data_IF_551321428418
#
_entry.id   IF_551321428418
#
_cell.length_a   1.000
_cell.length_b   1.000
_cell.length_c   1.000
_cell.angle_alpha   90.00
_cell.angle_beta   90.00
_cell.angle_gamma   90.00
#
_symmetry.space_group_name_H-M   'P 1'
#
loop_
_entity.id
_entity.type
_entity.pdbx_description
1 polymer ?
#
# COMPACT_ATOMS: atom_id res chain seq x y z
N UNK A 1 5.45 -11.83 25.52
CA UNK A 1 4.84 -10.89 24.68
C UNK A 1 6.03 -9.67 24.43
N UNK A 2 6.06 -9.70 23.03
CA UNK A 2 7.34 -8.57 22.84
C UNK A 2 6.84 -7.08 22.93
N UNK A 3 8.15 -6.44 23.04
CA UNK A 3 8.07 -5.03 23.53
C UNK A 3 7.04 -4.43 22.80
N UNK A 4 7.08 -4.17 21.74
CA UNK A 4 6.47 -3.22 20.28
C UNK A 4 4.61 -3.71 20.79
N UNK A 5 4.47 -5.28 21.35
CA UNK A 5 2.84 -5.05 21.35
C UNK A 5 2.55 -4.30 22.42
N UNK A 6 2.86 -3.93 23.42
CA UNK A 6 3.37 -2.64 24.44
C UNK A 6 3.08 -1.17 23.92
N UNK A 7 4.05 -0.99 23.14
CA UNK A 7 4.15 0.33 22.35
C UNK A 7 2.97 1.15 21.67
N UNK A 8 2.03 0.59 21.80
CA UNK A 8 1.27 1.08 20.75
C UNK A 8 -0.15 0.36 20.51
N UNK A 9 -1.04 0.74 20.22
CA UNK A 9 -2.24 0.13 19.89
C UNK A 9 -2.39 -1.12 18.58
N UNK A 10 -3.33 -0.97 18.01
CA UNK A 10 -3.54 -1.78 16.90
C UNK A 10 -2.70 -1.55 15.99
N UNK A 11 -1.97 -2.12 14.95
CA UNK A 11 -1.21 -2.09 13.73
C UNK A 11 -2.26 -1.73 12.67
N UNK A 12 -2.36 -0.93 11.72
CA UNK A 12 -3.26 -1.01 10.43
C UNK A 12 -2.53 -0.97 9.09
N UNK A 13 -2.71 -1.67 8.04
CA UNK A 13 -1.90 -1.96 7.54
C UNK A 13 -2.39 -1.49 5.84
N UNK A 14 -1.92 -0.21 5.40
CA UNK A 14 -2.29 0.52 4.01
C UNK A 14 -1.70 0.32 2.83
N UNK A 15 -2.35 -0.63 1.99
CA UNK A 15 -1.74 -0.11 0.38
C UNK A 15 -1.58 0.65 -0.35
N UNK A 16 -0.35 0.94 -1.05
CA UNK A 16 -0.03 2.20 -1.26
C UNK A 16 0.41 2.15 -3.11
N UNK A 17 -0.26 2.44 -4.01
CA UNK A 17 0.64 2.34 -5.44
C UNK A 17 0.48 3.16 -6.43
N UNK A 18 -0.17 4.57 -5.43
CA UNK A 18 0.08 6.33 -6.08
C UNK A 18 -1.11 6.78 -6.80
N UNK A 19 -2.21 5.13 -6.79
CA UNK A 19 -3.45 5.80 -7.15
C UNK A 19 -4.75 6.57 -5.98
N UNK A 20 -5.42 7.32 -6.76
CA UNK A 20 -6.33 8.27 -6.05
C UNK A 20 -7.15 7.18 -5.05
N UNK A 21 -7.41 6.14 -5.67
CA UNK A 21 -8.11 5.00 -4.32
C UNK A 21 -7.19 4.66 -3.20
N UNK A 22 -5.65 4.54 -3.47
CA UNK A 22 -5.25 3.99 -2.38
C UNK A 22 -4.72 5.20 -1.67
N UNK A 23 -4.13 6.67 -2.13
CA UNK A 23 -4.47 7.58 -1.33
C UNK A 23 -5.23 7.94 -0.33
N UNK A 24 -6.59 7.65 -1.17
CA UNK A 24 -8.24 7.11 0.53
C UNK A 24 -7.84 6.40 1.15
N UNK A 25 -7.80 5.20 0.78
CA UNK A 25 -7.20 4.42 2.07
C UNK A 25 -6.02 4.51 2.46
N UNK A 26 -5.18 4.98 2.43
CA UNK A 26 -4.30 5.85 3.53
C UNK A 26 -4.76 6.72 4.49
N UNK A 27 -5.35 7.87 4.11
CA UNK A 27 -6.14 8.62 4.43
C UNK A 27 -7.14 7.96 5.72
N UNK A 28 -8.06 6.95 5.22
CA UNK A 28 -8.68 6.49 5.90
C UNK A 28 -8.35 5.67 7.13
N UNK A 29 -7.04 4.84 6.72
CA UNK A 29 -6.49 4.22 8.22
C UNK A 29 -5.74 5.11 8.90
N UNK A 30 -5.26 6.17 8.33
CA UNK A 30 -4.90 7.23 9.11
C UNK A 30 -5.81 7.66 10.32
N UNK A 31 -6.96 8.09 9.86
CA UNK A 31 -8.24 7.89 10.98
C UNK A 31 -8.22 7.39 11.74
N UNK A 32 -8.72 6.05 11.00
CA UNK A 32 -9.00 4.74 11.94
C UNK A 32 -8.18 4.80 12.86
N UNK A 33 -6.67 4.51 12.42
CA UNK A 33 -5.53 4.68 13.77
C UNK A 33 -6.01 5.61 14.85
N UNK A 34 -6.03 6.98 14.60
CA UNK A 34 -6.44 8.12 15.76
C UNK A 34 -6.93 7.34 16.14
N UNK A 35 -8.75 7.13 15.89
CA UNK A 35 -9.81 6.82 16.92
C UNK A 35 -9.15 5.48 17.55
N UNK A 36 -8.83 4.48 17.18
CA UNK A 36 -8.04 3.41 18.03
C UNK A 36 -6.73 3.71 18.99
N UNK A 37 -5.83 4.49 18.28
CA UNK A 37 -4.28 4.42 19.45
C UNK A 37 -3.69 3.65 18.86
N UNK A 38 -3.67 3.61 17.47
CA UNK A 38 -2.97 2.61 16.63
C UNK A 38 -2.23 3.52 15.72
N UNK A 39 -1.02 2.51 14.85
CA UNK A 39 -0.30 3.15 13.77
C UNK A 39 -0.79 2.77 12.59
N UNK A 40 0.09 3.37 11.42
CA UNK A 40 -0.12 3.37 10.41
C UNK A 40 1.21 2.69 9.64
N UNK A 41 1.37 1.34 9.22
CA UNK A 41 2.09 0.81 7.90
C UNK A 41 1.60 1.23 6.65
N UNK A 42 2.09 2.08 5.89
CA UNK A 42 1.73 2.52 4.15
C UNK A 42 2.86 1.47 3.92
N UNK A 43 2.26 0.37 2.99
CA UNK A 43 2.99 -0.65 2.35
C UNK A 43 3.14 -0.07 0.65
N UNK A 44 4.23 -0.09 0.16
CA UNK A 44 3.98 -0.40 -1.28
C UNK A 44 5.20 -1.37 -2.09
N UNK A 45 4.76 -2.16 -2.67
CA UNK A 45 5.23 -3.15 -3.28
C UNK A 45 6.08 -2.52 -4.52
N UNK A 46 7.52 -3.13 -5.05
CA UNK A 46 7.41 -2.80 -6.12
C UNK A 46 8.32 -4.23 -6.77
N UNK A 47 8.42 -4.40 -8.19
CA UNK A 47 9.05 -5.16 -8.64
C UNK A 47 9.88 -5.03 -9.88
N UNK A 48 11.03 -5.65 -10.31
CA UNK A 48 12.10 -5.29 -11.45
C UNK A 48 11.25 -6.25 -12.71
N UNK A 49 10.48 -5.40 -13.37
CA UNK A 49 9.93 -6.65 -14.67
C UNK A 49 10.74 -7.26 -15.56
N UNK A 50 10.29 -8.52 -15.69
CA UNK A 50 11.03 -9.77 -16.20
C UNK A 50 10.97 -9.50 -17.73
N UNK A 51 10.26 -8.64 -18.53
CA UNK A 51 10.66 -8.09 -19.71
C UNK A 51 12.04 -7.00 -19.86
N UNK A 52 12.34 -6.06 -18.90
CA UNK A 52 13.49 -5.09 -18.80
C UNK A 52 14.71 -6.24 -18.50
N UNK A 53 14.47 -7.03 -18.12
CA UNK A 53 15.69 -8.11 -17.40
C UNK A 53 16.12 -8.65 -18.45
N UNK A 54 15.03 -9.27 -19.61
CA UNK A 54 14.89 -10.34 -20.14
C UNK A 54 15.70 -9.77 -21.43
N UNK A 55 16.16 -8.57 -21.88
CA UNK A 55 16.80 -8.70 -23.21
C UNK A 55 16.22 -7.37 -24.10
N UNK A 56 15.95 -7.87 -25.26
CA UNK A 56 15.79 -7.50 -26.27
C UNK A 56 15.22 -5.85 -26.09
N UNK A 57 13.76 -5.91 -25.19
CA UNK A 57 13.14 -4.41 -24.70
C UNK A 57 13.97 -3.31 -24.16
N UNK A 58 14.78 -4.06 -23.37
CA UNK A 58 15.95 -3.15 -21.93
C UNK A 58 16.88 -2.38 -22.47
N UNK A 59 17.25 -2.73 -23.54
CA UNK A 59 18.23 -2.15 -24.01
C UNK A 59 17.94 -1.00 -24.73
N UNK A 60 16.35 -0.91 -25.58
CA UNK A 60 16.28 0.01 -26.25
C UNK A 60 16.09 1.54 -25.45
N UNK A 61 15.26 0.78 -24.21
CA UNK A 61 14.81 2.01 -23.37
C UNK A 61 16.00 2.83 -22.21
N UNK A 62 16.81 2.43 -22.13
CA UNK A 62 17.89 2.72 -21.02
C UNK A 62 17.36 2.57 -19.76
N UNK A 63 16.68 1.37 -19.63
CA UNK A 63 15.88 0.73 -18.61
C UNK A 63 16.85 1.09 -17.33
N UNK A 64 15.74 1.64 -16.16
CA UNK A 64 16.97 1.94 -14.95
C UNK A 64 16.95 0.41 -14.10
N UNK A 65 18.16 0.32 -13.59
CA UNK A 65 18.08 -0.97 -12.83
C UNK A 65 17.12 -0.97 -11.45
N UNK A 66 16.97 -2.09 -11.17
CA UNK A 66 16.07 -2.38 -10.01
C UNK A 66 16.18 -1.26 -8.93
N UNK A 67 17.68 -0.90 -8.58
CA UNK A 67 17.05 0.10 -7.82
C UNK A 67 16.15 1.39 -7.82
N UNK A 68 15.94 1.32 -9.17
CA UNK A 68 15.21 3.03 -9.58
C UNK A 68 14.02 2.88 -9.62
N UNK A 69 13.46 1.39 -9.68
CA UNK A 69 12.03 0.67 -9.52
C UNK A 69 11.91 1.38 -7.89
N UNK A 70 13.02 0.58 -6.96
CA UNK A 70 12.71 0.84 -5.42
C UNK A 70 12.85 1.98 -5.08
N UNK A 71 13.49 3.57 -5.87
CA UNK A 71 13.58 4.53 -5.34
C UNK A 71 12.18 5.22 -5.93
N UNK A 72 11.58 4.91 -7.29
CA UNK A 72 10.32 5.25 -7.40
C UNK A 72 9.27 4.92 -6.61
N UNK A 73 9.41 3.53 -5.77
CA UNK A 73 8.68 3.59 -4.88
C UNK A 73 8.75 3.88 -3.92
N UNK A 74 9.85 4.29 -3.00
CA UNK A 74 10.10 4.97 -2.02
C UNK A 74 9.53 6.78 -2.32
N UNK A 75 9.22 7.19 -3.15
CA UNK A 75 9.04 8.38 -3.64
C UNK A 75 7.65 8.32 -3.48
N UNK A 76 6.88 7.09 -3.97
CA UNK A 76 5.74 7.37 -4.38
C UNK A 76 4.71 7.75 -2.84
N UNK A 77 5.32 6.00 -2.21
CA UNK A 77 4.90 5.96 -0.87
C UNK A 77 4.99 7.44 0.35
N UNK A 78 6.10 8.27 0.06
CA UNK A 78 6.66 9.21 0.88
C UNK A 78 5.49 9.99 0.29
N UNK A 79 5.27 10.53 -0.87
CA UNK A 79 4.70 11.37 -1.75
C UNK A 79 3.12 10.95 -0.89
N UNK A 80 2.73 9.38 -0.68
CA UNK A 80 1.01 9.30 -0.39
C UNK A 80 1.17 9.89 1.10
N UNK A 81 2.50 9.81 1.14
CA UNK A 81 2.39 10.33 3.11
C UNK A 81 2.10 11.70 3.42
N UNK A 82 2.49 12.46 2.84
CA UNK A 82 3.12 14.08 2.56
C UNK A 82 1.54 15.01 2.27
N UNK A 83 0.74 13.86 1.48
CA UNK A 83 -0.52 14.41 1.38
C UNK A 83 -1.62 14.34 2.09
N UNK A 84 -1.34 13.12 3.54
CA UNK A 84 -2.23 12.85 4.42
C UNK A 84 -2.27 14.48 5.79
N UNK A 85 -3.44 14.89 5.35
CA UNK A 85 -3.40 16.63 6.32
C UNK A 85 -3.15 15.95 7.65
N UNK A 86 -2.66 16.84 7.91
CA UNK A 86 -1.75 16.59 9.68
C UNK A 86 -2.29 15.32 10.63
N UNK A 87 -1.94 14.17 10.64
CA UNK A 87 -2.66 13.07 11.22
C UNK A 87 -2.94 13.26 13.02
N UNK A 88 -4.41 13.28 13.19
CA UNK A 88 -5.01 13.56 14.00
C UNK A 88 -3.96 12.96 15.38
N UNK A 89 -3.61 13.59 16.49
CA UNK A 89 -2.85 13.21 17.92
C UNK A 89 -1.48 12.43 17.49
N UNK A 90 -1.34 11.23 18.30
CA UNK A 90 -0.17 11.27 17.67
C UNK A 90 0.06 9.70 16.75
N UNK A 91 -0.98 10.04 15.84
CA UNK A 91 -0.80 8.52 14.40
C UNK A 91 0.36 8.52 14.32
N UNK A 92 1.21 7.54 14.42
CA UNK A 92 2.68 7.11 13.69
C UNK A 92 2.22 6.41 12.26
N UNK A 93 2.72 6.86 11.10
CA UNK A 93 2.68 6.64 9.46
C UNK A 93 4.37 5.75 9.18
N UNK A 94 4.34 4.39 9.27
CA UNK A 94 5.39 4.05 8.71
C UNK A 94 5.34 3.82 7.17
N UNK A 95 6.93 4.20 6.24
CA UNK A 95 6.45 3.62 5.03
C UNK A 95 7.39 2.25 4.99
N UNK A 96 6.69 1.79 4.66
CA UNK A 96 7.51 0.08 3.65
C UNK A 96 7.49 0.03 2.56
N UNK A 97 8.64 -0.19 2.37
CA UNK A 97 8.46 -0.35 0.92
C UNK A 97 9.26 -2.25 0.40
N UNK A 98 9.01 -3.20 -0.40
CA UNK A 98 9.02 -4.34 -0.66
C UNK A 98 9.12 -4.73 -2.05
N UNK A 99 10.19 -5.65 -2.02
CA UNK A 99 10.18 -6.40 -3.50
C UNK A 99 9.31 -7.21 -3.67
N UNK A 100 8.65 -7.81 -4.44
CA UNK A 100 7.65 -8.66 -4.63
C UNK A 100 6.21 -8.21 -5.53
N UNK A 101 5.40 -8.88 -5.52
CA UNK A 101 4.32 -8.97 -5.50
C UNK A 101 3.17 -8.42 -5.08
N UNK A 102 2.51 -7.38 -5.58
CA UNK A 102 2.01 -6.25 -4.63
C UNK A 102 0.88 -6.83 -3.43
N UNK A 103 0.09 -7.90 -4.17
CA UNK A 103 -0.92 -8.58 -3.27
C UNK A 103 -0.07 -9.55 -2.13
N UNK A 104 0.91 -10.55 -2.75
CA UNK A 104 1.85 -10.87 -1.79
C UNK A 104 2.44 -10.05 -0.46
N UNK A 105 2.99 -9.40 -1.13
CA UNK A 105 3.55 -8.25 -0.32
C UNK A 105 2.49 -7.93 0.97
N UNK A 106 1.43 -7.08 0.62
CA UNK A 106 0.32 -6.73 1.63
C UNK A 106 0.18 -7.78 2.31
N UNK A 107 -0.59 -9.15 1.92
CA UNK A 107 -0.62 -10.17 2.90
C UNK A 107 0.33 -10.42 3.69
N UNK A 108 1.86 -10.49 3.34
CA UNK A 108 2.84 -10.48 4.21
C UNK A 108 2.99 -9.28 5.48
N UNK A 109 2.57 -8.43 4.61
CA UNK A 109 2.42 -7.04 5.66
C UNK A 109 1.15 -6.92 6.74
N UNK A 110 0.16 -7.88 6.46
CA UNK A 110 -0.76 -7.80 7.38
C UNK A 110 -0.76 -9.27 8.26
N UNK A 111 0.03 -9.91 8.26
CA UNK A 111 0.17 -10.54 8.78
C UNK A 111 0.55 -9.71 10.76
N UNK A 112 -0.30 -10.47 11.76
CA UNK A 112 -0.11 -9.79 13.17
C UNK A 112 -1.03 -8.31 13.33
N UNK A 113 -1.59 -7.67 12.08
CA UNK A 113 -2.42 -6.55 11.58
C UNK A 113 -3.75 -6.58 12.27
N UNK A 114 -4.13 -5.30 12.48
CA UNK A 114 -5.48 -5.36 13.13
C UNK A 114 -6.57 -5.15 11.77
N UNK A 115 -6.19 -4.36 10.88
CA UNK A 115 -6.95 -4.13 9.65
C UNK A 115 -6.15 -3.89 8.27
N UNK A 116 -6.10 -4.35 7.29
CA UNK A 116 -5.61 -4.08 5.85
C UNK A 116 -6.45 -3.35 5.24
N UNK A 117 -6.44 -2.28 4.90
CA UNK A 117 -6.76 -1.06 3.94
C UNK A 117 -6.56 -1.04 2.53
N UNK A 118 -7.15 -1.22 1.55
CA UNK A 118 -6.66 -1.41 0.40
C UNK A 118 -7.90 -0.30 -0.60
N UNK A 119 -7.63 0.44 -1.58
CA UNK A 119 -8.08 1.07 -2.00
C UNK A 119 -9.07 -0.09 -3.49
N UNK A 120 -10.23 0.26 -3.89
CA UNK A 120 -10.78 -0.93 -4.54
C UNK A 120 -10.22 -1.09 -5.84
N UNK A 121 -9.27 0.09 -6.41
CA UNK A 121 -8.46 0.02 -7.39
C UNK A 121 -7.21 0.26 -7.70
N UNK A 122 -6.53 -0.20 -8.07
CA UNK A 122 -5.15 0.58 -8.40
C UNK A 122 -4.50 0.96 -9.97
N UNK A 123 -3.47 1.17 -10.21
CA UNK A 123 -3.27 1.44 -11.98
C UNK A 123 -3.44 0.36 -12.65
N UNK A 124 -4.19 0.41 -13.54
CA UNK A 124 -4.42 -0.42 -14.77
C UNK A 124 -5.70 -1.30 -14.80
N UNK A 125 -6.16 -1.31 -13.39
CA UNK A 125 -7.48 -1.98 -13.85
C UNK A 125 -8.47 -1.51 -14.71
N UNK A 126 -9.36 -2.92 -14.90
CA UNK A 126 -10.32 -2.45 -15.93
C UNK A 126 -11.67 -1.42 -15.26
N UNK A 127 -12.11 -0.84 -15.74
CA UNK A 127 -13.15 0.60 -15.14
C UNK A 127 -14.08 -0.04 -14.63
N UNK A 128 -14.30 -1.40 -15.55
CA UNK A 128 -15.87 -1.88 -15.19
C UNK A 128 -15.40 -2.85 -14.02
N UNK A 129 -14.50 -2.98 -13.52
CA UNK A 129 -14.71 -4.30 -12.12
C UNK A 129 -14.98 -4.00 -10.94
N UNK A 130 -15.49 -4.35 -10.18
CA UNK A 130 -16.07 -3.47 -8.84
C UNK A 130 -14.60 -3.46 -8.00
N UNK A 131 -13.86 -4.26 -8.21
CA UNK A 131 -12.64 -4.21 -7.44
C UNK A 131 -11.43 -4.79 -8.36
N UNK A 132 -10.40 -4.34 -7.68
CA UNK A 132 -8.52 -4.10 -9.11
C UNK A 132 -8.29 -5.76 -8.00
N UNK A 133 -7.58 -6.38 -9.02
CA UNK A 133 -6.73 -7.69 -9.03
C UNK A 133 -6.63 -7.89 -7.43
N UNK A 134 -5.52 -6.72 -6.83
CA UNK A 134 -4.74 -6.74 -5.82
C UNK A 134 -5.74 -6.78 -4.61
N UNK A 135 -7.07 -5.60 -4.74
CA UNK A 135 -7.73 -5.76 -3.43
C UNK A 135 -8.12 -7.03 -3.44
N UNK A 136 -8.81 -7.35 -4.79
CA UNK A 136 -9.78 -8.59 -4.61
C UNK A 136 -8.64 -9.95 -4.29
N UNK A 137 -7.55 -10.08 -4.40
CA UNK A 137 -6.82 -10.59 -3.67
C UNK A 137 -6.74 -10.77 -2.40
N UNK A 138 -6.66 -9.72 -1.90
CA UNK A 138 -6.86 -9.54 -0.37
C UNK A 138 -7.64 -9.69 0.18
N UNK A 139 -9.14 -8.97 -0.27
CA UNK A 139 -10.25 -10.03 0.22
C UNK A 139 -9.96 -11.06 0.36
N UNK A 140 -9.90 -11.73 -0.50
CA UNK A 140 -10.01 -13.63 -0.12
C UNK A 140 -8.90 -13.87 0.10
N UNK A 141 -8.17 -13.42 0.79
CA UNK A 141 -6.42 -14.13 1.21
C UNK A 141 -6.16 -13.69 2.81
N UNK A 142 -6.39 -12.46 2.80
CA UNK A 142 -5.75 -11.68 4.38
C UNK A 142 -6.02 -12.59 5.37
N UNK A 143 -4.86 -12.68 6.36
CA UNK A 143 -4.93 -13.02 7.49
C UNK A 143 -5.78 -12.30 8.68
N UNK A 144 -6.28 -11.06 8.25
CA UNK A 144 -7.02 -10.12 9.38
C UNK A 144 -8.12 -9.69 8.27
N UNK A 145 -9.19 -8.81 9.20
CA UNK A 145 -10.11 -7.99 8.01
C UNK A 145 -9.35 -6.75 7.55
N UNK A 146 -10.45 -6.90 6.43
CA UNK A 146 -10.13 -6.28 4.99
C UNK A 146 -10.90 -4.80 4.85
N UNK A 147 -10.60 -3.79 4.44
CA UNK A 147 -11.36 -2.79 4.61
C UNK A 147 -11.02 -2.53 3.15
N UNK A 148 -12.37 -2.05 2.45
CA UNK A 148 -12.21 -1.91 1.16
C UNK A 148 -12.04 -0.52 0.77
N UNK A 149 -11.78 0.68 0.14
CA UNK A 149 -12.32 2.17 0.20
C UNK A 149 -12.07 2.28 -1.20
N UNK A 150 -13.35 2.68 -1.64
CA UNK A 150 -13.72 3.15 -2.99
C UNK A 150 -12.95 4.10 -3.39
N UNK A 151 -12.59 4.84 -4.17
CA UNK A 151 -11.93 5.78 -4.38
C UNK A 151 -13.15 6.77 -5.18
N UNK A 152 -13.21 7.96 -4.52
CA UNK A 152 -14.14 8.92 -5.45
C UNK A 152 -13.79 9.47 -6.69
N UNK A 153 -14.44 9.07 -7.38
CA UNK A 153 -14.13 9.78 -9.14
C UNK A 153 -14.58 11.08 -8.69
N UNK A 154 -13.83 12.38 -9.32
CA UNK A 154 -13.82 13.19 -9.43
C UNK A 154 -15.07 13.36 -10.45
N UNK A 155 -16.44 13.63 -9.80
CA UNK A 155 -17.82 14.32 -10.80
C UNK A 155 -17.58 15.06 -11.76
#
# INVERSE_FOLDING_TARGET
MSAHEQAGGPRIVAGVDGSPSSLSALRWAVVQAGLTGGSVDAVIAWHYPAAAAGGGYGMVVGIAGPENFRESAEKTVADAISRIPGPPGDVRVHAHVAEGNAARVLLDAAEGAELLVVGSRGHGGFAEALLGSVSQHCVQHAPCPVVVIRGQDPA
#
